data_IF_674559929061
#
_entry.id   IF_674559929061
#
_cell.length_a   1.000
_cell.length_b   1.000
_cell.length_c   1.000
_cell.angle_alpha   90.00
_cell.angle_beta   90.00
_cell.angle_gamma   90.00
#
_symmetry.space_group_name_H-M   'P 1'
#
loop_
_entity.id
_entity.type
_entity.pdbx_description
1 polymer ?
#
# COMPACT_ATOMS: atom_id res chain seq x y z
N UNK A 1 -45.95 -45.72 -14.89
CA UNK A 1 -44.34 -46.83 -13.72
C UNK A 1 -43.61 -45.47 -14.07
N UNK A 2 -42.93 -45.09 -12.80
CA UNK A 2 -42.20 -43.63 -13.03
C UNK A 2 -40.90 -43.95 -12.86
N UNK A 3 -40.24 -43.14 -13.70
CA UNK A 3 -38.50 -42.60 -14.14
C UNK A 3 -38.39 -41.61 -13.26
N UNK A 4 -37.06 -42.38 -12.47
CA UNK A 4 -36.09 -41.50 -11.26
C UNK A 4 -35.67 -40.58 -12.44
N UNK A 5 -35.42 -39.18 -11.75
CA UNK A 5 -33.97 -38.28 -12.35
C UNK A 5 -33.49 -38.61 -10.90
N UNK A 6 -32.30 -39.08 -11.53
CA UNK A 6 -30.57 -38.68 -10.64
C UNK A 6 -30.43 -37.67 -10.56
N UNK A 7 -30.60 -36.62 -9.81
CA UNK A 7 -30.03 -34.99 -9.48
C UNK A 7 -28.61 -35.31 -9.15
N UNK A 8 -27.72 -35.25 -9.99
CA UNK A 8 -26.30 -34.73 -9.50
C UNK A 8 -26.06 -33.44 -8.91
N UNK A 9 -25.65 -33.68 -7.66
CA UNK A 9 -25.58 -32.26 -7.11
C UNK A 9 -23.98 -31.96 -7.77
N UNK A 10 -24.00 -30.87 -8.09
CA UNK A 10 -23.20 -29.63 -8.40
C UNK A 10 -22.67 -29.40 -6.74
N UNK A 11 -21.56 -29.52 -6.01
CA UNK A 11 -20.89 -28.83 -5.03
C UNK A 11 -20.68 -27.90 -5.29
N UNK A 12 -20.54 -26.88 -5.17
CA UNK A 12 -19.83 -25.51 -5.46
C UNK A 12 -18.46 -25.83 -4.63
N UNK A 13 -17.13 -25.86 -5.56
CA UNK A 13 -15.93 -25.97 -4.63
C UNK A 13 -15.86 -24.33 -4.26
N UNK A 14 -15.94 -24.31 -2.80
CA UNK A 14 -15.68 -22.98 -1.72
C UNK A 14 -14.42 -22.67 -2.16
N UNK A 15 -13.51 -21.23 -2.76
CA UNK A 15 -12.79 -20.89 -2.58
C UNK A 15 -11.93 -20.98 -1.34
N UNK A 16 -11.05 -21.65 -0.93
CA UNK A 16 -10.12 -21.27 0.41
C UNK A 16 -9.54 -20.11 0.35
N UNK A 17 -10.36 -19.68 1.40
CA UNK A 17 -10.08 -17.80 1.65
C UNK A 17 -8.59 -18.48 1.76
N UNK A 18 -6.99 -18.05 1.30
CA UNK A 18 -6.26 -18.10 2.17
C UNK A 18 -6.04 -17.36 3.61
N UNK A 19 -5.63 -17.95 4.75
CA UNK A 19 -5.84 -17.48 5.70
C UNK A 19 -5.58 -16.10 6.35
N UNK A 20 -6.36 -15.58 7.03
CA UNK A 20 -6.22 -14.29 7.99
C UNK A 20 -5.04 -13.88 8.70
N UNK A 21 -3.83 -14.50 8.10
CA UNK A 21 -2.91 -13.79 8.75
C UNK A 21 -2.43 -12.92 8.43
N UNK A 22 -0.93 -11.91 9.04
CA UNK A 22 -0.47 -10.85 8.54
C UNK A 22 0.23 -11.54 6.75
N UNK A 23 0.63 -10.80 6.04
CA UNK A 23 1.29 -10.68 5.10
C UNK A 23 2.60 -10.85 5.82
N UNK A 24 3.64 -11.85 5.32
CA UNK A 24 4.92 -11.82 6.03
C UNK A 24 6.44 -10.67 5.31
N UNK A 25 7.34 -9.91 5.89
CA UNK A 25 7.68 -9.19 5.10
C UNK A 25 8.34 -9.65 3.91
N UNK A 26 9.13 -11.07 4.47
CA UNK A 26 9.11 -11.55 2.68
C UNK A 26 8.69 -11.89 2.03
N UNK A 27 7.27 -12.23 1.81
CA UNK A 27 5.99 -12.34 1.32
C UNK A 27 5.63 -10.83 -0.10
N UNK A 28 6.10 -9.74 1.38
CA UNK A 28 5.89 -8.11 0.73
C UNK A 28 7.23 -7.93 -0.15
N UNK A 29 8.13 -7.89 0.46
CA UNK A 29 9.61 -7.67 -0.10
C UNK A 29 9.19 -9.10 -1.46
N UNK A 30 8.85 -10.03 -2.24
CA UNK A 30 8.74 -10.28 -2.66
C UNK A 30 7.58 -9.90 -4.39
N UNK A 31 6.94 -9.44 -3.85
CA UNK A 31 5.49 -9.17 -4.20
C UNK A 31 6.20 -7.87 -4.79
N UNK A 32 7.03 -7.32 -3.94
CA UNK A 32 7.28 -5.57 -4.94
C UNK A 32 8.29 -5.89 -5.87
N UNK A 33 9.21 -6.78 -5.60
CA UNK A 33 10.36 -6.63 -6.33
C UNK A 33 10.26 -7.58 -7.84
N UNK A 34 8.74 -8.50 -7.50
CA UNK A 34 8.32 -8.79 -8.83
C UNK A 34 7.47 -8.16 -9.54
N UNK A 35 7.23 -6.69 -9.10
CA UNK A 35 6.73 -5.47 -9.87
C UNK A 35 4.91 -6.02 -9.21
N UNK A 36 4.49 -6.99 -8.33
CA UNK A 36 2.92 -7.34 -7.97
C UNK A 36 2.73 -6.14 -7.03
N UNK A 37 2.57 -4.94 -7.16
CA UNK A 37 1.78 -3.96 -6.37
C UNK A 37 1.01 -4.00 -5.90
N UNK A 38 -0.21 -4.05 -6.59
CA UNK A 38 -1.49 -4.50 -6.66
C UNK A 38 -2.04 -5.46 -6.02
N UNK A 39 -0.52 -6.78 -5.85
CA UNK A 39 -1.28 -7.80 -5.02
C UNK A 39 -1.17 -7.56 -3.49
N UNK A 40 0.50 -7.13 -3.40
CA UNK A 40 0.52 -6.77 -2.05
C UNK A 40 0.09 -5.83 -1.35
N UNK A 41 -0.81 -4.53 -2.19
CA UNK A 41 -2.00 -3.82 -2.00
C UNK A 41 -3.35 -4.59 -0.98
N UNK A 42 -3.43 -5.49 -2.14
CA UNK A 42 -4.98 -6.49 -1.94
C UNK A 42 -4.37 -7.08 -0.56
N UNK A 43 -3.22 -8.27 -0.27
CA UNK A 43 -3.05 -8.52 0.53
C UNK A 43 -2.85 -7.86 1.89
N UNK A 44 -2.62 -6.53 2.16
CA UNK A 44 -2.69 -6.43 3.16
C UNK A 44 -3.85 -5.19 4.05
N UNK A 45 -4.85 -4.90 2.69
CA UNK A 45 -6.08 -4.59 2.80
C UNK A 45 -7.12 -5.96 3.55
N UNK A 46 -6.80 -6.88 2.56
CA UNK A 46 -7.59 -8.38 3.33
C UNK A 46 -6.83 -8.60 5.16
N UNK A 47 -5.84 -8.28 5.52
CA UNK A 47 -5.19 -8.83 6.61
C UNK A 47 -5.76 -7.57 7.55
N UNK A 48 -5.40 -6.55 7.10
CA UNK A 48 -5.96 -5.22 8.01
C UNK A 48 -7.63 -5.10 8.00
N UNK A 49 -8.87 -6.17 7.02
CA UNK A 49 -9.53 -6.45 7.43
C UNK A 49 -10.35 -7.19 8.66
N UNK A 50 -9.26 -8.19 9.40
CA UNK A 50 -9.26 -9.09 10.31
C UNK A 50 -8.69 -8.46 11.80
N UNK A 51 -8.00 -7.18 11.85
CA UNK A 51 -7.42 -6.31 12.64
C UNK A 51 -7.17 -4.86 12.21
N UNK A 52 -7.99 -4.15 12.03
CA UNK A 52 -8.07 -3.23 11.57
C UNK A 52 -7.34 -1.54 12.31
N UNK A 53 -7.45 -1.81 12.91
CA UNK A 53 -6.17 -1.20 14.13
C UNK A 53 -4.72 -1.73 14.57
N UNK A 54 -4.10 -2.41 13.80
CA UNK A 54 -2.84 -2.82 13.58
C UNK A 54 -1.67 -1.84 13.20
N UNK A 55 -0.70 -1.11 14.08
CA UNK A 55 0.13 0.01 13.48
C UNK A 55 1.18 0.00 12.39
N UNK A 56 0.96 -1.72 12.57
CA UNK A 56 2.34 -2.52 11.72
C UNK A 56 1.94 -2.44 10.51
N UNK A 57 0.39 -3.05 10.26
CA UNK A 57 -0.37 -2.88 8.94
C UNK A 57 -0.34 -1.49 8.19
N UNK A 58 -1.08 -0.97 9.17
CA UNK A 58 -1.07 0.00 7.85
C UNK A 58 0.04 1.04 7.64
N UNK A 59 1.43 1.07 8.67
CA UNK A 59 2.56 1.35 8.36
C UNK A 59 2.87 0.40 6.86
N UNK A 60 2.54 -0.74 7.04
CA UNK A 60 3.30 -1.76 5.75
C UNK A 60 2.50 -1.56 4.44
N UNK A 61 1.00 -1.00 4.66
CA UNK A 61 0.26 -0.82 3.46
C UNK A 61 0.54 0.62 2.98
N UNK A 62 0.74 1.88 4.02
CA UNK A 62 1.47 2.55 3.65
C UNK A 62 2.60 2.84 2.68
N UNK A 63 3.42 1.66 2.83
CA UNK A 63 4.99 1.34 2.01
C UNK A 63 4.33 1.12 0.57
N UNK A 64 3.46 0.36 0.40
CA UNK A 64 3.14 -0.37 -0.46
C UNK A 64 2.13 0.49 -1.41
N UNK A 65 1.39 1.10 -0.68
CA UNK A 65 0.65 2.51 -1.33
C UNK A 65 1.68 3.84 -1.92
N UNK A 66 2.79 4.34 -1.17
CA UNK A 66 3.47 4.79 -2.24
C UNK A 66 4.00 4.26 -3.12
N UNK A 67 4.46 2.97 -3.33
CA UNK A 67 4.99 2.77 -4.08
C UNK A 67 3.78 2.60 -5.33
N UNK A 68 2.77 1.88 -5.28
CA UNK A 68 1.58 2.45 -6.06
C UNK A 68 1.32 4.20 -6.52
N UNK A 69 2.12 4.85 -5.89
CA UNK A 69 1.72 6.19 -6.63
C UNK A 69 0.99 7.05 -5.54
N UNK A 70 -0.03 6.33 -4.57
CA UNK A 70 -0.88 6.44 -3.67
C UNK A 70 -0.30 7.00 -2.68
N UNK A 71 0.14 8.35 -2.88
CA UNK A 71 0.98 8.89 -1.67
C UNK A 71 -0.08 9.97 -0.68
N UNK A 72 -1.20 10.30 -1.09
CA UNK A 72 -2.08 10.29 -0.23
C UNK A 72 -2.52 9.70 0.83
N UNK A 73 -3.36 8.44 0.12
CA UNK A 73 -3.54 6.92 1.57
C UNK A 73 -2.31 6.67 1.91
N UNK A 74 -0.84 6.51 1.45
CA UNK A 74 0.07 6.45 2.43
C UNK A 74 -0.19 7.58 3.56
N UNK A 75 0.13 8.49 3.18
CA UNK A 75 0.05 9.50 4.33
C UNK A 75 -0.88 9.68 5.28
N UNK A 76 -2.21 8.85 5.16
CA UNK A 76 -3.72 8.75 6.03
C UNK A 76 -3.22 7.67 6.83
N UNK A 77 -3.01 6.39 6.32
CA UNK A 77 -2.31 5.74 7.22
C UNK A 77 -1.11 5.43 7.84
N UNK A 78 -0.01 6.37 7.56
CA UNK A 78 0.89 6.55 8.47
C UNK A 78 0.47 7.26 9.72
N UNK A 79 -0.65 8.69 9.34
CA UNK A 79 -1.53 9.28 10.49
C UNK A 79 -1.88 8.09 11.13
N UNK A 80 -2.90 7.25 10.74
CA UNK A 80 -3.50 7.09 11.71
C UNK A 80 -2.60 5.77 12.89
N UNK A 81 -1.84 5.03 12.10
CA UNK A 81 -0.41 4.35 12.57
C UNK A 81 -0.19 4.75 13.75
N UNK A 82 0.79 6.37 13.57
CA UNK A 82 1.35 6.51 14.43
C UNK A 82 0.45 7.59 15.47
N UNK A 83 -0.51 7.85 15.18
CA UNK A 83 -2.10 7.60 16.40
C UNK A 83 -2.25 6.41 17.33
N UNK A 84 -2.19 5.17 16.79
CA UNK A 84 -2.00 4.06 17.25
C UNK A 84 -0.90 3.65 18.16
N UNK A 85 0.60 4.41 17.51
CA UNK A 85 1.29 3.71 17.91
C UNK A 85 2.91 4.91 18.08
N UNK A 86 2.24 6.31 18.98
CA UNK A 86 3.18 7.42 18.97
C UNK A 86 4.56 6.93 19.11
N UNK A 87 4.95 5.94 20.01
CA UNK A 87 6.18 5.63 20.40
C UNK A 87 6.71 5.10 19.31
N UNK A 88 6.57 4.26 18.01
CA UNK A 88 6.99 3.50 17.29
C UNK A 88 7.81 4.26 15.75
N UNK A 89 9.42 4.06 16.32
CA UNK A 89 10.39 5.06 15.74
C UNK A 89 10.24 4.65 13.99
N UNK A 90 10.03 3.60 13.52
CA UNK A 90 9.84 3.19 12.22
C UNK A 90 8.39 3.77 11.81
N UNK A 91 7.02 3.89 12.37
CA UNK A 91 6.25 4.95 11.85
C UNK A 91 6.37 6.37 11.89
N UNK A 92 7.07 6.85 12.67
CA UNK A 92 7.89 8.33 12.84
C UNK A 92 8.75 8.50 11.93
N UNK A 93 9.53 8.13 11.45
CA UNK A 93 10.64 7.80 10.52
C UNK A 93 9.88 8.17 9.23
N UNK A 94 9.17 6.85 9.39
CA UNK A 94 8.21 6.91 7.84
C UNK A 94 7.28 8.17 7.00
N UNK A 95 6.32 8.06 8.24
CA UNK A 95 5.65 9.28 8.04
C UNK A 95 6.91 10.83 7.99
N UNK A 96 7.26 11.34 8.89
CA UNK A 96 8.42 12.58 8.17
C UNK A 96 8.82 12.24 6.93
N UNK A 97 9.62 10.85 6.44
CA UNK A 97 10.05 10.88 4.80
C UNK A 97 9.26 11.33 3.71
N UNK A 98 7.69 11.00 4.05
CA UNK A 98 6.71 10.71 3.10
C UNK A 98 6.30 12.41 3.02
N UNK A 99 6.34 13.12 4.47
CA UNK A 99 5.51 14.42 4.65
C UNK A 99 7.03 15.50 4.02
N UNK A 100 8.08 14.82 4.01
CA UNK A 100 9.30 16.08 3.17
C UNK A 100 9.22 15.75 1.77
N UNK A 101 8.68 14.50 1.60
CA UNK A 101 8.97 14.22 -0.02
C UNK A 101 7.82 15.16 -0.49
N UNK A 102 6.25 15.09 0.04
CA UNK A 102 5.56 15.90 -0.27
C UNK A 102 5.06 17.58 -0.79
N UNK A 103 5.74 17.94 0.44
CA UNK A 103 6.50 19.16 0.47
C UNK A 103 7.20 19.89 -0.71
N UNK A 104 8.34 19.10 -0.65
CA UNK A 104 9.14 18.86 -1.54
C UNK A 104 8.71 18.93 -3.22
N UNK A 105 7.70 17.80 -3.51
CA UNK A 105 6.85 18.30 -4.84
C UNK A 105 6.01 19.53 -4.95
N UNK A 106 5.33 19.93 -3.84
CA UNK A 106 4.59 20.94 -3.93
C UNK A 106 5.27 22.06 -4.22
N UNK A 107 5.96 22.22 -3.53
CA UNK A 107 7.14 23.41 -3.38
C UNK A 107 8.01 23.29 -5.20
N UNK A 108 8.51 22.15 -5.70
CA UNK A 108 8.92 22.07 -6.63
C UNK A 108 7.98 22.30 -7.92
N UNK A 109 7.14 21.91 -7.62
CA UNK A 109 5.68 22.02 -8.53
C UNK A 109 5.16 23.76 -9.09
N UNK A 110 5.47 24.25 -7.68
CA UNK A 110 5.19 25.78 -7.60
C UNK A 110 5.90 26.56 -8.41
N UNK A 111 7.76 26.35 -8.06
CA UNK A 111 8.61 26.88 -8.43
C UNK A 111 8.84 26.28 -10.17
N UNK A 112 8.48 25.62 -10.97
CA UNK A 112 8.59 24.97 -11.84
C UNK A 112 7.47 25.57 -12.49
N UNK A 113 6.50 25.61 -12.21
CA UNK A 113 5.39 26.39 -12.94
C UNK A 113 5.41 27.93 -12.83
N UNK A 114 5.92 29.11 -11.55
CA UNK A 114 6.25 30.12 -11.75
C UNK A 114 7.65 30.59 -12.70
N UNK A 115 8.51 29.26 -13.02
CA UNK A 115 9.82 29.63 -14.00
C UNK A 115 10.14 29.17 -15.44
N UNK A 116 9.38 28.06 -15.74
CA UNK A 116 9.62 27.32 -16.86
C UNK A 116 8.82 27.44 -18.12
N UNK A 117 9.43 28.27 -18.86
CA UNK A 117 8.86 28.08 -20.68
C UNK A 117 8.44 27.06 -20.77
N UNK A 118 7.13 27.25 -21.64
CA UNK A 118 6.08 25.39 -21.95
C UNK A 118 7.39 24.55 -22.45
N UNK A 119 8.41 24.78 -23.15
CA UNK A 119 8.81 23.94 -24.09
C UNK A 119 9.91 22.95 -23.34
N UNK A 120 10.04 23.59 -22.04
CA UNK A 120 11.07 22.54 -21.19
C UNK A 120 11.11 22.04 -19.54
N UNK A 121 10.03 21.57 -19.55
CA UNK A 121 9.71 20.88 -18.64
C UNK A 121 10.43 19.67 -18.28
N UNK A 122 11.34 20.05 -16.92
CA UNK A 122 11.79 18.57 -16.59
C UNK A 122 10.57 16.94 -16.19
N UNK A 123 11.54 16.15 -17.10
CA UNK A 123 10.80 15.24 -18.00
C UNK A 123 10.03 14.13 -16.51
N UNK A 124 10.70 14.45 -15.42
CA UNK A 124 10.55 12.91 -14.48
C UNK A 124 10.92 13.72 -13.21
N UNK A 125 9.87 13.60 -12.27
CA UNK A 125 10.01 13.85 -10.96
C UNK A 125 11.00 12.36 -10.42
N UNK A 126 11.69 12.73 -9.26
CA UNK A 126 12.43 11.83 -8.18
C UNK A 126 11.33 10.90 -7.84
N UNK A 127 11.25 9.22 -7.81
CA UNK A 127 10.57 8.32 -7.28
C UNK A 127 10.28 8.62 -6.02
N UNK A 128 9.17 8.45 -5.23
CA UNK A 128 8.94 8.72 -3.88
C UNK A 128 10.21 8.07 -3.03
N UNK A 129 10.99 8.23 -1.59
CA UNK A 129 11.54 7.55 -1.08
C UNK A 129 11.26 6.55 -0.87
N UNK A 130 12.11 5.71 -0.25
CA UNK A 130 11.77 4.04 0.32
C UNK A 130 11.41 4.63 1.75
N UNK A 131 10.30 3.70 2.30
CA UNK A 131 9.60 3.73 3.54
C UNK A 131 10.18 3.19 4.28
N UNK A 132 11.59 2.25 3.90
CA UNK A 132 12.41 1.05 4.94
C UNK A 132 13.44 1.15 5.02
N UNK A 133 14.63 1.52 6.11
CA UNK A 133 16.02 2.09 5.54
C UNK A 133 16.34 0.61 5.09
N UNK A 134 16.97 0.49 3.87
CA UNK A 134 18.02 -0.74 3.69
C UNK A 134 18.72 -1.64 4.62
#
# INVERSE_FOLDING_TARGET
MKAWIAALLLVPTVAVAQSGAAPTSAQLQSLLENGKVSQAVTTLEDSLGDNPFDPVQLNNLAVVRTRDGDVYTALQLLDRAARLEPDQPVIADNRKKLREWIAAKIGANKQQMDAVPLDHLPSMLPDPPPLWDE
#
